data_IF_351229151890
#
_entry.id   IF_351229151890
#
_cell.length_a   1.000
_cell.length_b   1.000
_cell.length_c   1.000
_cell.angle_alpha   90.00
_cell.angle_beta   90.00
_cell.angle_gamma   90.00
#
_symmetry.space_group_name_H-M   'P 1'
#
loop_
_entity.id
_entity.type
_entity.pdbx_description
1 polymer ?
#
# COMPACT_ATOMS: atom_id res chain seq x y z
N UNK A 1 -10.39 -11.53 3.40
CA UNK A 1 -11.01 -12.09 1.57
C UNK A 1 -9.66 -11.98 1.47
N UNK A 2 -9.29 -13.37 1.85
CA UNK A 2 -7.67 -13.88 1.08
C UNK A 2 -8.11 -14.91 0.17
N UNK A 3 -8.89 -15.25 -0.13
CA UNK A 3 -9.12 -16.43 -1.00
C UNK A 3 -9.39 -16.60 -2.58
N UNK A 4 -9.13 -15.21 -3.17
CA UNK A 4 -9.25 -15.67 -4.55
C UNK A 4 -7.78 -15.48 -5.63
N UNK A 5 -6.52 -15.16 -5.24
CA UNK A 5 -5.53 -15.40 -5.66
C UNK A 5 -4.43 -16.44 -4.75
N UNK A 6 -4.13 -17.71 -6.01
CA UNK A 6 -3.32 -18.75 -5.20
C UNK A 6 -1.90 -18.17 -4.90
N UNK A 7 -1.78 -17.93 -3.48
CA UNK A 7 -0.54 -17.88 -3.11
C UNK A 7 0.93 -18.16 -2.06
N UNK A 8 0.97 -19.99 -2.86
CA UNK A 8 1.57 -20.39 -2.73
C UNK A 8 2.37 -21.53 -3.55
N UNK A 9 3.41 -21.34 -4.06
CA UNK A 9 4.95 -21.33 -4.61
C UNK A 9 5.65 -21.52 -3.57
N UNK A 10 6.35 -22.76 -2.91
CA UNK A 10 7.45 -23.00 -2.04
C UNK A 10 8.69 -23.09 -2.82
N UNK A 11 9.20 -21.52 -2.59
CA UNK A 11 10.77 -21.59 -3.59
C UNK A 11 11.96 -20.47 -3.29
N UNK A 12 13.07 -21.18 -3.16
CA UNK A 12 14.50 -20.68 -2.17
C UNK A 12 14.10 -19.06 -1.93
N UNK A 13 14.83 -18.68 -0.82
CA UNK A 13 15.43 -17.15 0.04
C UNK A 13 16.24 -16.70 -0.65
N UNK A 14 14.41 -15.97 -1.75
CA UNK A 14 15.95 -14.77 -1.83
C UNK A 14 15.37 -14.14 -3.46
N UNK A 15 14.61 -13.35 -3.67
CA UNK A 15 14.01 -12.95 -4.84
C UNK A 15 12.45 -12.72 -4.71
N UNK A 16 11.47 -13.18 -3.37
CA UNK A 16 10.05 -13.12 -4.03
C UNK A 16 9.40 -11.64 -3.20
N UNK A 17 9.64 -10.55 -3.12
CA UNK A 17 9.30 -9.49 -2.23
C UNK A 17 8.67 -8.70 -3.54
N UNK A 18 9.63 -8.46 -4.74
CA UNK A 18 9.39 -7.49 -5.82
C UNK A 18 7.89 -8.53 -6.69
N UNK A 19 7.31 -10.13 -6.70
CA UNK A 19 6.43 -10.56 -6.82
C UNK A 19 5.41 -10.44 -6.70
N UNK A 20 4.92 -9.81 -5.45
CA UNK A 20 4.22 -9.42 -4.40
C UNK A 20 3.39 -8.27 -5.79
N UNK A 21 4.15 -6.93 -5.02
CA UNK A 21 3.37 -5.95 -5.57
C UNK A 21 3.44 -5.92 -6.87
N UNK A 22 4.19 -6.21 -7.37
CA UNK A 22 4.06 -6.76 -9.19
C UNK A 22 2.81 -7.14 -9.48
N UNK A 23 2.53 -8.46 -8.94
CA UNK A 23 0.59 -9.30 -8.95
C UNK A 23 -0.66 -8.01 -8.55
N UNK A 24 -0.01 -7.26 -7.39
CA UNK A 24 -1.41 -6.85 -6.81
C UNK A 24 -1.32 -5.50 -8.46
N UNK A 25 -0.39 -5.18 -8.52
CA UNK A 25 -0.37 -3.98 -9.60
C UNK A 25 -0.73 -4.41 -11.01
N UNK A 26 -0.50 -5.23 -11.60
CA UNK A 26 -0.62 -6.25 -12.73
C UNK A 26 -2.36 -6.30 -12.64
N UNK A 27 -3.15 -6.89 -11.38
CA UNK A 27 -3.72 -7.16 -10.91
C UNK A 27 -5.22 -5.87 -11.15
N UNK A 28 -4.46 -4.57 -10.46
CA UNK A 28 -5.80 -3.46 -10.02
C UNK A 28 -5.42 -2.67 -11.86
N UNK A 29 -4.41 -2.44 -12.26
CA UNK A 29 -4.19 -1.59 -13.83
C UNK A 29 -5.39 -2.92 -14.76
N UNK A 30 -5.24 -3.92 -14.75
CA UNK A 30 -6.15 -4.65 -15.36
C UNK A 30 -7.48 -4.40 -15.23
N UNK A 31 -7.99 -4.13 -14.05
CA UNK A 31 -9.28 -3.61 -13.70
C UNK A 31 -9.76 -2.15 -13.87
N UNK A 32 -8.98 -1.25 -14.72
CA UNK A 32 -8.96 0.26 -14.26
C UNK A 32 -8.73 1.07 -13.31
N UNK A 33 -7.68 0.62 -12.22
CA UNK A 33 -7.79 1.01 -11.18
C UNK A 33 -6.05 1.71 -11.12
N UNK A 34 -6.67 3.06 -10.91
CA UNK A 34 -5.13 4.03 -11.09
C UNK A 34 -4.25 3.59 -10.02
N UNK A 35 -2.96 3.25 -10.51
CA UNK A 35 -1.93 2.24 -10.06
C UNK A 35 -0.02 3.16 -10.33
N UNK A 36 0.17 3.30 -9.69
CA UNK A 36 1.88 4.21 -10.19
C UNK A 36 2.82 3.33 -9.19
N UNK A 37 4.18 3.24 -9.67
CA UNK A 37 5.16 3.45 -8.81
C UNK A 37 5.99 4.50 -8.91
N UNK A 38 6.63 4.60 -7.83
CA UNK A 38 7.53 5.71 -7.78
C UNK A 38 8.75 5.50 -8.42
N UNK A 39 9.49 6.87 -7.97
CA UNK A 39 10.65 6.56 -9.26
C UNK A 39 11.36 6.32 -8.11
N UNK A 40 12.94 5.59 -9.20
CA UNK A 40 13.95 4.94 -8.42
C UNK A 40 14.69 5.87 -7.27
N UNK A 41 14.44 6.86 -7.49
CA UNK A 41 15.59 7.98 -6.70
C UNK A 41 14.80 8.24 -5.65
N UNK A 42 13.19 8.08 -5.17
CA UNK A 42 11.92 8.14 -4.36
C UNK A 42 11.48 7.40 -3.79
N UNK A 43 11.87 6.72 -3.12
CA UNK A 43 11.30 5.79 -1.98
C UNK A 43 9.69 6.15 -1.04
N UNK A 44 8.66 5.95 -1.57
CA UNK A 44 7.72 5.79 -1.07
C UNK A 44 7.14 5.28 0.82
N UNK A 45 7.56 5.41 1.93
CA UNK A 45 8.06 4.41 2.97
C UNK A 45 6.61 4.56 3.52
N UNK A 46 5.63 5.76 3.47
CA UNK A 46 4.24 5.86 4.36
C UNK A 46 3.39 4.70 3.97
N UNK A 47 2.49 4.42 5.11
CA UNK A 47 1.82 3.60 4.81
C UNK A 47 0.22 4.12 5.37
N UNK A 48 -0.32 4.85 4.21
CA UNK A 48 -1.70 5.69 4.04
C UNK A 48 -2.59 5.45 3.60
N UNK A 49 -3.65 5.38 4.24
CA UNK A 49 -5.12 5.18 2.97
C UNK A 49 -5.61 6.06 3.65
N UNK A 50 -6.44 6.64 2.72
CA UNK A 50 -7.42 7.76 2.63
C UNK A 50 -8.68 7.39 1.97
N UNK A 51 -10.00 7.10 2.76
CA UNK A 51 -10.77 7.02 2.13
C UNK A 51 -12.27 8.47 2.47
N UNK A 52 -12.78 8.31 1.67
CA UNK A 52 -13.58 9.31 0.72
C UNK A 52 -13.33 10.88 1.30
N UNK A 53 -12.05 11.18 0.97
CA UNK A 53 -11.73 12.45 1.57
C UNK A 53 -11.43 12.82 2.87
N UNK A 54 -11.75 11.82 3.76
CA UNK A 54 -12.31 11.86 4.90
C UNK A 54 -11.64 11.14 6.06
N UNK A 55 -11.53 9.81 5.58
CA UNK A 55 -10.82 9.24 6.74
C UNK A 55 -9.52 8.81 6.84
N UNK A 56 -8.45 9.38 7.36
CA UNK A 56 -7.39 8.51 6.82
C UNK A 56 -6.86 7.95 7.83
N UNK A 57 -6.01 6.77 7.44
CA UNK A 57 -5.37 5.59 8.23
C UNK A 57 -3.99 5.64 7.76
N UNK A 58 -3.07 5.45 8.87
CA UNK A 58 -1.64 6.29 8.53
C UNK A 58 -0.81 5.16 10.44
N UNK A 59 -0.36 4.69 9.67
CA UNK A 59 0.74 4.25 10.68
C UNK A 59 2.05 3.52 10.14
N UNK A 60 2.44 2.16 10.90
CA UNK A 60 3.86 1.53 10.86
C UNK A 60 3.66 0.48 9.88
N UNK A 61 2.05 -0.04 10.36
CA UNK A 61 1.65 -1.52 9.16
C UNK A 61 1.83 -1.42 7.95
N UNK A 62 2.59 -2.05 7.27
CA UNK A 62 2.81 -2.71 6.05
C UNK A 62 1.31 -3.39 6.02
N UNK A 63 1.06 -3.31 4.43
CA UNK A 63 -0.19 -4.22 4.31
C UNK A 63 0.30 -5.93 3.97
N UNK A 64 0.71 -6.36 4.96
CA UNK A 64 0.69 -7.97 4.68
C UNK A 64 0.31 -8.75 5.94
N UNK A 65 -0.20 -9.94 5.23
CA UNK A 65 -0.78 -10.83 6.85
C UNK A 65 0.23 -10.70 8.31
N UNK A 66 1.42 -11.08 8.70
CA UNK A 66 2.45 -10.65 9.26
C UNK A 66 1.99 -9.43 10.10
N UNK A 67 1.98 -8.29 9.18
CA UNK A 67 2.16 -6.85 10.04
C UNK A 67 0.88 -6.54 10.64
N UNK A 68 -0.07 -7.45 9.73
CA UNK A 68 -1.49 -6.79 10.54
C UNK A 68 -2.19 -8.07 11.44
N UNK A 69 -1.38 -9.10 11.90
CA UNK A 69 -2.05 -10.14 12.80
C UNK A 69 -0.82 -10.75 13.82
N UNK A 70 0.58 -10.16 13.56
CA UNK A 70 1.69 -10.88 14.29
C UNK A 70 2.73 -9.83 14.58
N UNK A 71 2.72 -8.69 14.01
CA UNK A 71 3.59 -7.88 14.31
C UNK A 71 3.09 -6.43 15.08
N UNK A 72 3.97 -6.59 16.14
CA UNK A 72 3.43 -5.36 16.69
C UNK A 72 3.76 -3.90 15.88
N UNK A 73 2.67 -3.53 15.68
CA UNK A 73 2.62 -2.25 14.69
C UNK A 73 1.40 -1.24 15.44
N UNK A 74 1.60 -0.04 15.35
CA UNK A 74 1.30 0.93 15.85
C UNK A 74 0.17 2.13 14.49
N UNK A 75 -1.26 2.47 14.30
CA UNK A 75 -1.55 2.93 13.63
C UNK A 75 -2.82 4.04 13.65
N UNK A 76 -3.04 4.72 13.49
CA UNK A 76 -4.17 5.93 14.12
C UNK A 76 -5.33 5.86 12.82
N UNK A 77 -6.71 6.21 13.56
CA UNK A 77 -7.71 6.54 12.13
C UNK A 77 -7.68 7.64 12.33
N UNK A 78 -8.38 9.06 11.70
CA UNK A 78 -8.33 9.89 11.97
C UNK A 78 -9.69 10.44 11.18
N UNK A 79 -10.31 11.09 11.29
CA UNK A 79 -11.67 11.38 10.62
C UNK A 79 -11.40 12.97 10.65
N UNK A 80 -10.71 13.54 9.42
CA UNK A 80 -11.11 15.35 9.45
C UNK A 80 -10.28 15.39 7.58
N UNK A 81 -11.27 15.98 6.78
CA UNK A 81 -11.26 16.66 5.71
C UNK A 81 -9.34 17.16 5.23
N UNK A 82 -9.43 18.21 6.11
CA UNK A 82 -8.74 18.83 6.29
C UNK A 82 -7.01 17.66 6.22
N UNK A 83 -7.04 16.77 6.90
CA UNK A 83 -5.92 15.64 7.48
C UNK A 83 -5.85 14.51 6.09
N UNK A 84 -6.81 14.47 5.60
CA UNK A 84 -7.10 13.66 4.55
C UNK A 84 -6.70 14.44 3.01
N UNK A 85 -7.13 15.65 2.55
CA UNK A 85 -6.45 16.82 2.12
C UNK A 85 -4.97 16.97 1.94
N UNK A 86 -4.61 17.08 3.08
CA UNK A 86 -3.33 17.13 3.04
C UNK A 86 -2.17 15.93 2.62
N UNK A 87 -3.01 14.81 2.96
CA UNK A 87 -2.40 13.13 2.97
C UNK A 87 -2.45 12.99 1.13
N UNK A 88 -3.50 13.78 0.21
CA UNK A 88 -3.40 13.24 -0.74
C UNK A 88 -3.24 14.32 -1.40
N UNK A 89 -2.51 15.68 -1.06
CA UNK A 89 -1.71 16.74 -1.65
C UNK A 89 -0.18 15.98 -1.88
N UNK A 90 0.06 15.44 -0.75
CA UNK A 90 1.11 15.39 -0.27
C UNK A 90 1.68 13.66 -1.49
N UNK A 91 0.82 12.83 -1.56
CA UNK A 91 0.34 11.60 -2.35
C UNK A 91 0.91 12.26 -3.84
N UNK A 92 0.11 13.13 -4.43
CA UNK A 92 -0.07 13.58 -5.39
C UNK A 92 2.08 14.30 -6.34
N UNK A 93 2.55 14.82 -5.47
CA UNK A 93 3.72 14.94 -5.41
C UNK A 93 4.87 14.18 -5.38
N UNK A 94 4.18 12.66 -5.26
CA UNK A 94 5.05 11.77 -5.30
C UNK A 94 5.91 11.85 -6.54
N UNK A 95 6.86 12.02 -7.26
CA UNK A 95 7.43 11.72 -8.94
C UNK A 95 7.07 10.07 -8.82
N UNK A 96 6.29 9.59 -10.25
CA UNK A 96 5.49 8.60 -10.46
C UNK A 96 6.59 8.03 -11.94
N UNK A 97 6.65 6.79 -11.80
CA UNK A 97 7.31 5.95 -12.95
C UNK A 97 6.71 5.35 -14.10
#
# INVERSE_FOLDING_TARGET
MDQNITFWKKGKKGKEIESKSRKAYELLKKNGVPVYYDSKDCVTHSKVLVIDGYITILGSTNWTYSALKKNHEASVLIKSHRVAEAFLEKLKMIPKY
#
